data_IF_313393792166
#
_entry.id   IF_313393792166
#
_cell.length_a   1.000
_cell.length_b   1.000
_cell.length_c   1.000
_cell.angle_alpha   90.00
_cell.angle_beta   90.00
_cell.angle_gamma   90.00
#
_symmetry.space_group_name_H-M   'P 1'
#
loop_
_entity.id
_entity.type
_entity.pdbx_description
1 polymer ?
#
# COMPACT_ATOMS: atom_id res chain seq x y z
N UNK A 1 -11.94 -2.47 -7.70
CA UNK A 1 -11.56 -3.44 -6.36
C UNK A 1 -10.05 -4.18 -6.47
N UNK A 2 -9.68 -4.65 -7.46
CA UNK A 2 -8.63 -5.57 -7.63
C UNK A 2 -7.38 -4.35 -7.46
N UNK A 3 -7.36 -3.75 -7.56
CA UNK A 3 -6.26 -2.45 -7.14
C UNK A 3 -6.14 -1.91 -5.75
N UNK A 4 -7.34 -2.02 -4.79
CA UNK A 4 -7.79 -1.70 -3.72
C UNK A 4 -7.08 -2.94 -2.92
N UNK A 5 -7.81 -3.90 -3.18
CA UNK A 5 -7.26 -5.31 -2.43
C UNK A 5 -5.81 -5.76 -2.67
N UNK A 6 -5.42 -5.33 -4.13
CA UNK A 6 -3.68 -5.35 -4.32
C UNK A 6 -3.09 -4.90 -3.44
N UNK A 7 -3.63 -3.45 -3.28
CA UNK A 7 -2.79 -2.78 -2.43
C UNK A 7 -2.40 -2.73 -1.17
N UNK A 8 -3.68 -3.01 -0.16
CA UNK A 8 -3.49 -3.45 0.89
C UNK A 8 -2.69 -4.95 1.15
N UNK A 9 -2.98 -5.94 0.25
CA UNK A 9 -2.28 -7.59 0.49
C UNK A 9 -0.84 -7.53 0.29
N UNK A 10 -0.67 -6.12 -0.68
CA UNK A 10 0.87 -5.50 -0.93
C UNK A 10 1.85 -4.94 0.29
N UNK A 11 0.30 -4.25 0.70
CA UNK A 11 1.63 -3.54 2.49
C UNK A 11 1.61 -4.57 3.35
N UNK A 12 0.04 -5.57 3.81
CA UNK A 12 0.36 -6.08 4.32
C UNK A 12 1.66 -7.62 4.36
N UNK A 13 1.82 -7.92 3.17
CA UNK A 13 2.83 -8.46 2.71
C UNK A 13 4.65 -7.93 3.18
N UNK A 14 4.49 -6.63 2.82
CA UNK A 14 5.61 -6.04 2.66
C UNK A 14 6.01 -6.02 4.44
N UNK A 15 4.81 -5.28 4.98
CA UNK A 15 4.83 -5.21 6.50
C UNK A 15 5.08 -6.74 7.35
N UNK A 16 4.74 -7.90 6.94
CA UNK A 16 4.76 -9.16 7.75
C UNK A 16 6.13 -9.66 6.90
N UNK A 17 7.41 -9.51 6.14
CA UNK A 17 8.38 -9.99 5.70
C UNK A 17 9.66 -8.89 5.84
N UNK A 18 9.11 -7.54 6.48
CA UNK A 18 10.32 -6.57 5.98
C UNK A 18 10.28 -5.83 7.94
N UNK A 19 9.40 -6.03 8.21
CA UNK A 19 9.16 -4.95 9.20
C UNK A 19 10.22 -5.75 10.73
N UNK A 20 10.13 -6.95 11.08
CA UNK A 20 11.42 -7.74 11.71
C UNK A 20 12.96 -7.50 11.46
N UNK A 21 13.00 -7.28 10.24
CA UNK A 21 14.25 -7.00 9.81
C UNK A 21 15.15 -5.61 10.13
N UNK A 22 13.60 -4.64 9.48
CA UNK A 22 13.93 -3.21 9.83
C UNK A 22 14.29 -2.92 11.28
N UNK A 23 13.83 -3.56 12.50
CA UNK A 23 13.46 -3.61 13.43
C UNK A 23 14.90 -3.46 13.92
N UNK A 24 15.60 -4.98 13.59
CA UNK A 24 16.92 -5.24 14.22
C UNK A 24 17.86 -4.94 12.83
N UNK A 25 17.62 -4.51 11.71
CA UNK A 25 18.77 -3.34 11.44
C UNK A 25 18.55 -2.06 12.56
N UNK A 26 17.71 -1.32 12.26
CA UNK A 26 17.73 0.01 13.12
C UNK A 26 18.35 -0.39 14.79
N UNK A 27 17.94 -1.61 15.40
CA UNK A 27 18.94 -1.81 16.42
C UNK A 27 20.12 -1.78 16.79
N UNK A 28 20.63 -2.95 15.40
CA UNK A 28 21.92 -2.70 15.23
C UNK A 28 23.02 -1.06 15.08
N UNK A 29 22.15 -0.11 14.44
CA UNK A 29 22.58 1.08 14.14
C UNK A 29 22.60 2.39 15.35
N UNK A 30 21.72 1.47 16.37
CA UNK A 30 21.30 2.27 17.89
C UNK A 30 22.61 2.04 18.27
N UNK A 31 23.01 0.64 18.53
CA UNK A 31 24.14 0.11 19.21
C UNK A 31 25.53 0.48 18.59
N UNK A 32 25.73 0.81 17.25
CA UNK A 32 26.88 1.04 17.25
C UNK A 32 26.71 2.40 17.49
N UNK A 33 25.79 3.39 17.24
CA UNK A 33 25.62 4.60 17.92
C UNK A 33 26.18 4.91 19.32
N UNK A 34 25.60 4.09 19.85
CA UNK A 34 25.70 3.94 21.49
C UNK A 34 27.58 3.77 21.52
N UNK A 35 28.09 2.46 21.10
CA UNK A 35 29.74 1.99 20.93
C UNK A 35 30.13 3.44 20.97
N UNK A 36 30.03 4.02 19.56
CA UNK A 36 30.66 5.52 19.01
C UNK A 36 30.90 6.73 19.98
N UNK A 37 29.76 6.89 20.95
CA UNK A 37 29.49 7.82 21.77
C UNK A 37 30.38 7.25 23.05
N UNK A 38 30.14 6.17 23.42
CA UNK A 38 30.78 6.03 24.37
C UNK A 38 32.61 5.84 23.81
N UNK A 39 32.63 5.66 23.21
CA UNK A 39 34.41 5.42 22.86
C UNK A 39 34.81 7.00 22.40
N UNK A 40 34.33 7.82 21.71
CA UNK A 40 34.54 9.63 22.11
C UNK A 40 34.77 9.83 23.73
N UNK A 41 33.77 9.77 24.62
CA UNK A 41 33.96 9.95 25.68
C UNK A 41 34.84 8.81 26.26
N UNK A 42 35.38 8.34 26.19
CA UNK A 42 36.53 7.47 26.81
C UNK A 42 37.62 7.83 25.89
N UNK A 43 38.17 8.58 24.61
CA UNK A 43 39.04 9.30 24.08
C UNK A 43 39.57 10.28 24.65
N UNK A 44 38.01 10.88 25.12
CA UNK A 44 38.41 12.20 25.72
C UNK A 44 38.52 12.44 27.16
N UNK A 45 38.20 11.15 27.92
CA UNK A 45 38.82 11.12 29.31
C UNK A 45 37.57 11.38 30.13
N UNK A 46 36.36 11.25 29.57
CA UNK A 46 35.26 12.29 30.12
C UNK A 46 34.22 10.81 30.71
N UNK A 47 34.68 9.64 30.48
CA UNK A 47 33.66 8.39 30.95
C UNK A 47 33.13 8.18 32.56
N UNK A 48 34.25 9.47 33.05
CA UNK A 48 33.82 9.27 34.85
C UNK A 48 33.50 10.48 35.29
N UNK A 49 33.12 11.16 34.46
CA UNK A 49 32.37 12.42 34.70
C UNK A 49 30.69 12.50 34.87
N UNK A 50 30.43 12.91 35.43
CA UNK A 50 28.47 13.27 35.91
C UNK A 50 27.87 14.02 35.32
N UNK A 51 28.13 14.43 34.09
CA UNK A 51 27.62 14.73 33.21
C UNK A 51 27.29 14.16 31.65
N UNK A 52 28.85 12.82 31.55
CA UNK A 52 28.34 11.97 30.77
C UNK A 52 26.92 10.74 31.21
N UNK A 53 27.11 11.05 32.98
CA UNK A 53 25.86 9.82 33.18
C UNK A 53 24.37 9.82 31.94
N UNK A 54 24.02 11.13 32.13
CA UNK A 54 22.49 11.53 31.53
C UNK A 54 22.73 11.06 30.06
N UNK A 55 23.94 11.27 29.19
CA UNK A 55 24.27 10.62 28.28
C UNK A 55 24.26 8.95 27.87
N UNK A 56 24.97 8.49 28.98
CA UNK A 56 24.85 7.47 28.88
C UNK A 56 24.03 6.75 29.30
N UNK A 57 22.92 7.14 30.18
CA UNK A 57 21.44 6.45 30.91
C UNK A 57 20.87 6.69 29.35
N UNK A 58 20.63 8.02 28.36
CA UNK A 58 19.87 7.60 27.57
C UNK A 58 20.40 6.98 26.29
N UNK A 59 21.28 6.58 25.89
CA UNK A 59 21.78 5.18 25.05
C UNK A 59 21.13 4.72 25.97
N UNK A 60 21.07 3.96 27.06
CA UNK A 60 20.40 2.78 27.39
C UNK A 60 18.93 2.37 27.75
N UNK A 61 19.00 3.73 27.89
CA UNK A 61 16.83 3.50 28.41
C UNK A 61 16.55 3.82 26.78
N UNK A 62 16.92 4.26 26.16
CA UNK A 62 16.50 4.78 24.90
C UNK A 62 16.19 3.36 24.00
N UNK A 63 17.60 3.10 24.03
CA UNK A 63 17.88 1.71 22.87
C UNK A 63 17.36 0.70 23.55
N UNK A 64 17.27 0.47 24.88
CA UNK A 64 16.77 -0.62 25.84
C UNK A 64 17.80 -1.30 25.10
N UNK A 65 19.18 -0.84 25.70
CA UNK A 65 20.27 -1.50 25.86
C UNK A 65 21.29 -1.91 27.05
N UNK A 66 21.15 -2.76 27.46
CA UNK A 66 22.09 -3.16 28.58
C UNK A 66 23.45 -3.13 28.24
N UNK A 67 24.65 -1.94 29.35
CA UNK A 67 25.16 -1.78 28.72
C UNK A 67 26.49 -1.86 29.91
N UNK A 68 27.92 -2.67 30.21
CA UNK A 68 28.40 -1.99 31.19
C UNK A 68 30.22 -1.44 30.60
N UNK A 69 30.75 -1.22 31.18
CA UNK A 69 32.35 -0.62 30.48
C UNK A 69 32.80 -1.10 31.87
N UNK A 70 34.09 -1.54 31.83
CA UNK A 70 35.20 -2.47 32.79
C UNK A 70 36.65 -1.82 32.29
N UNK A 71 37.24 -0.89 33.35
CA UNK A 71 38.55 -0.47 33.33
C UNK A 71 39.96 -1.53 33.14
N UNK A 72 40.77 -0.99 33.03
CA UNK A 72 42.00 -1.77 32.52
C UNK A 72 42.30 -3.04 33.73
N UNK A 73 41.96 -1.55 35.21
CA UNK A 73 42.36 -2.71 36.44
C UNK A 73 40.80 -3.36 36.52
N UNK A 74 40.08 -3.99 35.91
CA UNK A 74 38.63 -4.98 35.96
C UNK A 74 37.53 -3.96 36.90
N UNK A 75 38.10 -2.60 36.85
CA UNK A 75 36.85 -1.77 38.00
C UNK A 75 35.76 -1.57 37.04
N UNK A 76 34.11 -1.63 37.60
CA UNK A 76 33.52 -0.62 36.68
C UNK A 76 33.51 0.54 36.79
N UNK A 77 33.55 0.87 35.05
CA UNK A 77 33.12 2.16 35.29
C UNK A 77 31.88 2.94 35.15
N UNK A 78 31.21 2.02 34.36
CA UNK A 78 29.98 2.40 33.98
C UNK A 78 28.74 1.05 33.81
N UNK A 79 27.94 0.72 34.50
CA UNK A 79 26.51 -0.27 34.13
C UNK A 79 25.42 0.79 33.98
N UNK A 80 24.26 0.35 33.32
CA UNK A 80 23.32 0.25 32.79
C UNK A 80 22.16 -0.20 33.45
N UNK A 81 22.88 -2.19 34.40
CA UNK A 81 21.89 -2.85 34.80
C UNK A 81 22.69 -3.12 36.42
N UNK A 82 21.53 -2.98 37.33
CA UNK A 82 21.66 -3.95 38.96
C UNK A 82 22.56 -5.18 38.70
N UNK A 83 21.98 -5.84 37.85
CA UNK A 83 22.95 -7.49 37.76
C UNK A 83 24.16 -7.28 37.24
N UNK A 84 25.11 -6.92 37.49
CA UNK A 84 26.59 -6.49 36.31
C UNK A 84 26.77 -8.26 36.39
N UNK A 85 27.02 -8.76 37.33
CA UNK A 85 27.88 -10.37 37.52
C UNK A 85 27.38 -10.72 36.48
N UNK A 86 25.95 -11.15 35.98
CA UNK A 86 25.62 -11.87 34.62
C UNK A 86 26.23 -11.08 33.42
N UNK A 87 26.26 -9.90 33.01
CA UNK A 87 26.87 -9.01 32.01
C UNK A 87 28.70 -9.45 32.32
N UNK A 88 29.38 -9.59 33.34
CA UNK A 88 30.59 -10.08 33.27
C UNK A 88 30.97 -11.53 33.42
N UNK A 89 29.91 -12.16 33.52
CA UNK A 89 29.86 -13.22 33.35
C UNK A 89 30.05 -14.16 31.81
N UNK A 90 29.11 -12.99 30.92
CA UNK A 90 28.46 -13.08 29.41
C UNK A 90 29.80 -12.39 28.73
N UNK A 91 29.96 -11.45 28.98
CA UNK A 91 31.21 -10.56 28.39
C UNK A 91 33.13 -11.97 28.53
N UNK A 92 33.26 -12.37 29.87
CA UNK A 92 34.10 -13.54 29.50
C UNK A 92 33.97 -14.56 28.98
N UNK A 93 32.72 -14.98 29.07
CA UNK A 93 32.50 -16.19 28.14
C UNK A 93 32.89 -15.81 27.11
N UNK A 94 32.54 -14.73 26.31
CA UNK A 94 32.95 -14.59 24.90
C UNK A 94 34.15 -14.19 25.15
N UNK A 95 35.48 -13.43 25.87
CA UNK A 95 36.44 -13.60 25.52
C UNK A 95 37.34 -14.99 25.51
N UNK A 96 36.94 -15.24 26.62
CA UNK A 96 37.21 -16.58 26.86
C UNK A 96 37.60 -17.66 25.75
N UNK A 97 37.11 -17.07 24.84
CA UNK A 97 37.20 -18.31 23.80
C UNK A 97 36.51 -19.70 23.75
N UNK A 98 35.86 -19.85 25.02
CA UNK A 98 34.92 -21.25 25.16
C UNK A 98 34.30 -21.57 23.52
N UNK A 99 34.86 -22.70 23.08
CA UNK A 99 34.25 -23.13 21.91
C UNK A 99 32.92 -23.54 21.82
N UNK A 100 32.45 -23.56 23.40
CA UNK A 100 30.55 -24.11 23.18
C UNK A 100 29.76 -22.45 22.89
N UNK A 101 30.63 -21.17 22.49
CA UNK A 101 29.72 -20.44 22.37
C UNK A 101 28.73 -20.22 21.14
N UNK A 102 27.65 -20.30 20.84
CA UNK A 102 27.20 -20.47 19.55
C UNK A 102 26.46 -18.76 19.29
N UNK A 103 27.39 -17.88 18.57
CA UNK A 103 27.05 -16.90 17.92
C UNK A 103 26.91 -16.97 16.73
N UNK A 104 26.01 -15.99 16.00
CA UNK A 104 26.22 -15.39 14.53
C UNK A 104 27.14 -13.58 14.54
N UNK A 105 27.91 -14.14 14.16
CA UNK A 105 28.79 -12.17 13.36
C UNK A 105 28.16 -11.72 12.50
N UNK A 106 27.74 -10.28 12.96
CA UNK A 106 27.45 -9.40 11.76
C UNK A 106 28.22 -8.72 11.40
N UNK A 107 29.26 -8.34 12.26
CA UNK A 107 30.21 -7.14 11.93
C UNK A 107 31.39 -6.99 13.06
N UNK A 108 32.62 -7.45 12.24
CA UNK A 108 33.84 -7.64 13.18
C UNK A 108 34.85 -6.50 12.61
N UNK A 109 35.22 -5.94 13.61
CA UNK A 109 36.12 -5.11 13.45
C UNK A 109 37.32 -4.76 14.19
N UNK A 110 38.64 -3.95 14.10
CA UNK A 110 39.41 -4.17 15.07
C UNK A 110 39.17 -3.59 16.37
N UNK A 111 38.33 -3.16 16.62
CA UNK A 111 38.22 -2.39 17.81
C UNK A 111 36.54 -2.96 18.81
N UNK A 112 36.04 -3.52 18.09
CA UNK A 112 34.96 -4.39 18.32
C UNK A 112 33.75 -5.30 17.59
N UNK A 113 33.17 -6.19 17.73
CA UNK A 113 32.34 -7.39 17.81
C UNK A 113 31.14 -7.28 17.82
N UNK A 114 29.99 -7.31 16.73
CA UNK A 114 28.78 -7.59 16.67
C UNK A 114 28.35 -8.72 16.72
N UNK A 115 27.53 -8.77 17.33
CA UNK A 115 26.81 -10.35 16.87
C UNK A 115 25.17 -10.90 17.32
N UNK A 116 24.86 -12.01 17.26
CA UNK A 116 23.61 -12.37 17.36
C UNK A 116 24.30 -13.73 17.86
N UNK A 117 23.85 -13.70 19.55
CA UNK A 117 23.56 -14.51 20.53
C UNK A 117 22.11 -15.16 21.23
N UNK A 118 21.98 -16.55 20.30
CA UNK A 118 20.74 -17.11 21.57
C UNK A 118 20.78 -17.39 23.19
N UNK A 119 20.79 -17.15 23.62
CA UNK A 119 20.86 -17.70 25.31
C UNK A 119 19.97 -18.99 25.84
N UNK A 120 20.98 -19.98 25.86
CA UNK A 120 20.23 -21.46 26.13
C UNK A 120 19.45 -21.31 27.13
N UNK A 121 19.69 -20.73 27.76
CA UNK A 121 18.62 -20.84 29.08
C UNK A 121 17.80 -20.36 29.35
N UNK A 122 17.35 -19.32 28.48
CA UNK A 122 16.08 -18.31 28.44
C UNK A 122 15.38 -18.64 26.89
N UNK A 123 16.04 -19.09 26.25
CA UNK A 123 15.33 -19.10 24.39
C UNK A 123 15.45 -18.09 24.08
N UNK A 124 16.22 -16.86 24.57
CA UNK A 124 15.92 -15.55 24.11
C UNK A 124 17.16 -14.97 23.15
N UNK A 125 16.85 -14.43 22.04
CA UNK A 125 17.95 -14.16 21.06
C UNK A 125 18.74 -12.75 21.67
N UNK A 126 19.72 -12.53 21.90
CA UNK A 126 20.11 -11.15 22.02
C UNK A 126 21.06 -10.59 20.58
N UNK A 127 21.23 -8.95 20.57
CA UNK A 127 22.11 -8.70 20.18
C UNK A 127 23.32 -8.08 21.11
N UNK A 128 24.11 -8.32 20.47
CA UNK A 128 25.45 -8.50 21.60
C UNK A 128 26.46 -7.67 20.76
N UNK A 129 27.12 -6.50 21.10
CA UNK A 129 28.46 -5.90 20.87
C UNK A 129 29.38 -5.92 22.25
N UNK A 130 30.57 -6.64 21.86
CA UNK A 130 31.77 -6.03 22.76
C UNK A 130 33.09 -5.32 22.14
N UNK A 131 33.57 -5.06 22.40
CA UNK A 131 34.81 -4.52 21.96
C UNK A 131 35.93 -4.02 23.22
N UNK A 132 36.98 -3.49 22.58
CA UNK A 132 37.73 -2.10 23.98
C UNK A 132 37.63 -0.89 22.85
N UNK A 133 37.92 -0.06 24.24
CA UNK A 133 37.30 1.89 23.89
C UNK A 133 38.98 2.13 23.44
N UNK A 134 39.11 3.38 22.94
CA UNK A 134 40.20 4.56 22.80
C UNK A 134 40.93 4.21 23.92
N UNK A 135 40.60 4.20 25.18
CA UNK A 135 41.31 4.52 26.64
C UNK A 135 41.71 3.20 27.05
N UNK A 136 41.64 1.88 26.46
CA UNK A 136 41.90 0.64 26.79
C UNK A 136 40.73 0.23 27.63
N UNK A 137 39.72 0.52 27.91
CA UNK A 137 38.90 -0.40 29.08
C UNK A 137 37.68 -1.17 27.58
N UNK A 138 37.11 -2.36 28.48
CA UNK A 138 36.52 -2.97 27.75
C UNK A 138 34.80 -2.87 27.96
N UNK A 139 34.29 -2.72 26.63
CA UNK A 139 32.86 -2.66 26.68
C UNK A 139 31.62 -4.03 26.33
N UNK A 140 30.69 -4.25 27.11
CA UNK A 140 29.83 -5.21 26.57
C UNK A 140 28.38 -4.29 26.74
N UNK A 141 27.90 -4.37 25.30
CA UNK A 141 26.45 -3.91 25.22
C UNK A 141 25.46 -5.03 24.68
N UNK A 142 24.22 -4.96 25.28
CA UNK A 142 23.53 -6.19 24.73
C UNK A 142 22.04 -5.90 24.73
N UNK A 143 20.90 -5.98 23.61
CA UNK A 143 19.71 -5.95 23.54
C UNK A 143 19.33 -6.99 23.32
N UNK A 144 17.68 -7.36 24.12
CA UNK A 144 16.48 -8.69 23.58
C UNK A 144 16.66 -8.21 22.21
N UNK A 145 16.33 -9.62 21.60
CA UNK A 145 15.84 -9.20 20.18
C UNK A 145 14.28 -9.53 20.38
N UNK A 146 13.67 -10.33 21.37
CA UNK A 146 12.17 -10.94 21.54
C UNK A 146 11.45 -10.01 21.95
N UNK A 147 11.93 -8.68 22.56
CA UNK A 147 10.90 -7.65 22.95
C UNK A 147 10.33 -6.78 21.17
N UNK A 148 11.51 -6.51 20.15
CA UNK A 148 11.17 -6.38 18.75
C UNK A 148 10.59 -7.07 18.37
N UNK A 149 10.62 -8.44 18.49
CA UNK A 149 9.83 -9.45 17.91
C UNK A 149 8.13 -9.10 18.43
N UNK A 150 8.27 -9.39 19.91
CA UNK A 150 7.11 -8.90 20.20
C UNK A 150 6.14 -7.39 19.51
N UNK A 151 7.02 -6.23 19.87
CA UNK A 151 6.53 -4.98 18.94
C UNK A 151 6.16 -5.35 17.47
N UNK A 152 6.93 -6.24 16.43
CA UNK A 152 6.75 -6.73 15.63
C UNK A 152 5.16 -7.35 15.39
N UNK A 153 5.01 -8.29 16.00
CA UNK A 153 4.00 -8.90 16.14
C UNK A 153 2.43 -8.45 16.68
N UNK A 154 2.79 -7.22 17.96
CA UNK A 154 1.76 -6.53 17.71
C UNK A 154 1.05 -5.47 16.93
N UNK A 155 2.36 -5.19 16.16
CA UNK A 155 2.17 -4.00 15.00
C UNK A 155 1.40 -5.02 13.60
N UNK A 156 1.70 -6.10 13.73
CA UNK A 156 1.06 -6.62 12.21
C UNK A 156 0.02 -7.44 12.46
N UNK A 157 -0.62 -7.57 14.22
CA UNK A 157 -2.06 -7.85 14.54
C UNK A 157 -2.81 -6.62 14.35
N UNK A 158 -1.82 -5.53 14.39
CA UNK A 158 -3.18 -4.18 14.61
C UNK A 158 -3.24 -4.08 12.82
N UNK A 159 -2.14 -4.18 12.29
CA UNK A 159 -2.25 -3.54 10.32
C UNK A 159 -3.12 -4.58 9.94
N UNK A 160 -3.33 -5.87 10.52
CA UNK A 160 -3.95 -6.82 10.17
C UNK A 160 -5.54 -6.40 10.11
N UNK A 161 -6.40 -6.00 11.73
CA UNK A 161 -7.11 -5.26 12.12
C UNK A 161 -7.74 -3.98 11.28
N UNK A 162 -6.75 -3.31 10.95
CA UNK A 162 -7.37 -2.13 9.52
C UNK A 162 -7.03 -2.24 8.87
N UNK A 163 -6.45 -3.25 7.85
CA UNK A 163 -6.71 -4.07 6.81
C UNK A 163 -8.49 -4.87 6.85
N UNK A 164 -8.82 -5.38 7.53
CA UNK A 164 -10.26 -5.62 7.35
C UNK A 164 -10.97 -4.54 7.17
N UNK A 165 -10.94 -3.20 8.55
CA UNK A 165 -11.47 -2.79 8.17
C UNK A 165 -11.45 -1.66 7.21
N UNK A 166 -10.65 -1.35 6.56
CA UNK A 166 -10.34 -0.75 5.14
C UNK A 166 -11.04 -1.71 4.28
N UNK A 167 -10.70 -2.87 4.18
CA UNK A 167 -11.81 -3.77 3.16
C UNK A 167 -13.23 -3.39 3.66
N UNK A 168 -13.80 -3.47 4.62
CA UNK A 168 -15.09 -3.42 4.56
C UNK A 168 -15.71 -2.23 4.20
N UNK A 169 -15.04 -0.62 4.42
CA UNK A 169 -14.98 0.71 4.36
C UNK A 169 -15.02 0.33 2.35
N UNK A 170 -14.20 -0.37 1.63
CA UNK A 170 -13.82 0.00 0.55
C UNK A 170 -14.83 -0.71 -0.16
N UNK A 171 -15.69 -1.59 0.36
CA UNK A 171 -16.45 -2.91 0.10
C UNK A 171 -17.80 -1.59 0.06
N UNK A 172 -18.40 -1.39 1.02
CA UNK A 172 -19.66 -0.41 1.21
C UNK A 172 -19.50 0.84 -0.12
N UNK A 173 -18.88 1.70 -0.31
CA UNK A 173 -17.66 2.22 -1.17
C UNK A 173 -18.60 1.78 -2.37
N UNK A 174 -17.78 0.59 -3.04
CA UNK A 174 -18.02 -0.04 -4.35
C UNK A 174 -19.64 -0.55 -4.54
N UNK A 175 -20.24 -0.66 -3.58
CA UNK A 175 -21.41 -0.93 -3.50
C UNK A 175 -22.65 0.19 -3.80
N UNK A 176 -21.79 1.24 -3.35
CA UNK A 176 -22.43 2.45 -3.71
C UNK A 176 -22.52 3.25 -4.67
N UNK A 177 -21.32 3.13 -4.86
CA UNK A 177 -20.64 3.89 -6.64
C UNK A 177 -21.05 2.70 -7.37
N UNK A 178 -21.23 1.49 -7.20
CA UNK A 178 -22.21 0.60 -8.49
C UNK A 178 -23.13 0.74 -8.22
N UNK A 179 -23.95 1.29 -7.62
CA UNK A 179 -25.73 1.39 -7.61
C UNK A 179 -26.24 2.41 -8.33
N UNK A 180 -25.42 3.67 -7.55
CA UNK A 180 -25.49 4.99 -8.05
C UNK A 180 -25.14 5.60 -9.25
N UNK A 181 -23.95 4.50 -9.93
CA UNK A 181 -23.41 5.46 -11.26
C UNK A 181 -23.58 4.24 -12.07
N UNK A 182 -22.62 3.12 -11.87
CA UNK A 182 -22.15 2.14 -12.73
C UNK A 182 -23.40 1.35 -13.37
N UNK A 183 -24.56 1.33 -12.47
CA UNK A 183 -25.81 0.43 -12.97
C UNK A 183 -26.51 1.52 -14.20
N UNK A 184 -26.90 2.94 -14.10
CA UNK A 184 -27.83 4.06 -14.57
C UNK A 184 -27.12 3.96 -15.61
N UNK A 185 -25.58 4.20 -15.88
CA UNK A 185 -24.70 4.32 -17.16
C UNK A 185 -25.09 3.24 -18.09
N UNK A 186 -24.82 1.97 -17.40
CA UNK A 186 -24.91 0.99 -18.70
C UNK A 186 -26.43 1.17 -18.76
N UNK A 187 -27.36 1.28 -18.21
CA UNK A 187 -28.78 1.19 -18.65
C UNK A 187 -28.92 1.97 -20.07
N UNK A 188 -28.64 3.52 -19.94
CA UNK A 188 -28.07 4.72 -20.59
C UNK A 188 -27.56 3.92 -21.95
N UNK A 189 -26.77 3.39 -21.82
CA UNK A 189 -26.04 2.89 -22.90
C UNK A 189 -26.75 1.35 -23.71
N UNK A 190 -27.35 0.90 -22.88
CA UNK A 190 -28.23 0.11 -23.83
C UNK A 190 -29.18 0.12 -24.45
N UNK A 191 -29.81 1.91 -24.04
CA UNK A 191 -31.05 2.23 -24.61
C UNK A 191 -30.46 3.03 -25.87
N UNK A 192 -29.18 3.74 -25.47
CA UNK A 192 -28.32 3.96 -26.84
C UNK A 192 -28.34 3.20 -27.72
N UNK A 193 -27.88 1.68 -27.27
CA UNK A 193 -27.79 0.93 -28.30
C UNK A 193 -28.89 0.37 -29.33
N UNK A 194 -29.97 0.26 -28.21
CA UNK A 194 -31.19 0.37 -29.12
C UNK A 194 -31.64 0.95 -30.47
N UNK A 195 -31.40 2.31 -29.91
CA UNK A 195 -31.63 3.09 -30.53
C UNK A 195 -31.32 3.29 -32.11
N UNK A 196 -29.87 2.88 -31.74
CA UNK A 196 -28.81 2.44 -33.05
C UNK A 196 -29.13 1.99 -33.86
N UNK A 197 -29.90 0.67 -33.13
CA UNK A 197 -31.03 -0.46 -33.67
C UNK A 197 -32.41 -0.02 -34.20
N UNK A 198 -32.48 1.04 -34.58
CA UNK A 198 -33.98 2.32 -34.73
C UNK A 198 -35.46 1.93 -33.83
N UNK A 199 -34.54 0.59 -32.45
CA UNK A 199 -35.62 0.95 -31.66
C UNK A 199 -35.69 1.88 -30.55
N UNK A 200 -36.66 2.83 -30.84
CA UNK A 200 -37.46 3.91 -29.72
C UNK A 200 -38.16 3.47 -28.43
N UNK A 201 -38.52 2.52 -28.08
CA UNK A 201 -39.45 2.17 -27.32
C UNK A 201 -38.57 2.13 -26.05
N UNK A 202 -37.50 1.75 -25.92
CA UNK A 202 -36.76 1.80 -24.41
C UNK A 202 -36.44 3.05 -23.71
N UNK A 203 -37.03 3.86 -22.84
CA UNK A 203 -36.90 5.00 -22.41
C UNK A 203 -36.30 4.62 -20.80
N UNK A 204 -35.29 5.56 -20.67
CA UNK A 204 -34.48 5.57 -19.15
C UNK A 204 -35.49 6.56 -18.49
N UNK A 205 -35.63 5.43 -17.05
CA UNK A 205 -36.78 5.82 -15.84
C UNK A 205 -35.66 6.19 -14.45
N UNK A 206 -35.52 7.62 -14.25
CA UNK A 206 -34.80 7.57 -12.95
C UNK A 206 -35.02 7.06 -11.89
N UNK A 207 -34.30 7.00 -11.14
CA UNK A 207 -34.57 5.94 -9.63
C UNK A 207 -34.15 6.37 -8.71
N UNK A 208 -34.32 6.36 -7.48
CA UNK A 208 -34.14 7.43 -6.08
C UNK A 208 -32.98 7.54 -5.79
N UNK A 209 -31.77 6.53 -6.34
CA UNK A 209 -30.72 6.76 -6.13
C UNK A 209 -29.87 7.18 -6.93
N UNK A 210 -30.49 7.77 -8.23
CA UNK A 210 -29.05 7.98 -9.43
C UNK A 210 -29.01 9.37 -8.79
N UNK A 211 -27.60 10.02 -9.23
CA UNK A 211 -27.23 11.08 -8.99
C UNK A 211 -27.79 12.62 -10.15
N UNK A 212 -27.90 13.17 -9.55
CA UNK A 212 -28.64 14.78 -10.49
C UNK A 212 -28.17 14.53 -11.90
N UNK A 213 -26.71 14.70 -12.30
CA UNK A 213 -26.21 14.49 -13.36
C UNK A 213 -26.62 13.69 -14.34
N UNK A 214 -27.26 12.39 -13.56
CA UNK A 214 -27.45 10.45 -14.35
C UNK A 214 -28.88 11.12 -14.86
N UNK A 215 -29.71 11.34 -13.84
CA UNK A 215 -31.16 11.66 -14.06
C UNK A 215 -31.25 12.58 -15.28
N UNK A 216 -30.46 13.91 -15.27
CA UNK A 216 -30.31 15.08 -16.31
C UNK A 216 -30.24 14.43 -17.70
N UNK A 217 -28.84 13.18 -17.12
CA UNK A 217 -28.35 12.84 -18.92
C UNK A 217 -29.46 11.86 -19.54
N UNK A 218 -29.81 10.80 -18.54
CA UNK A 218 -31.73 9.87 -18.94
C UNK A 218 -32.59 10.70 -19.32
N UNK A 219 -32.89 11.32 -19.05
CA UNK A 219 -33.87 12.65 -19.81
C UNK A 219 -33.62 13.79 -21.18
N UNK A 220 -31.91 13.61 -21.06
CA UNK A 220 -31.44 14.42 -22.77
C UNK A 220 -31.55 13.06 -23.27
N UNK A 221 -31.39 11.91 -23.04
CA UNK A 221 -31.52 10.17 -23.94
C UNK A 221 -32.92 10.60 -24.16
N UNK A 222 -33.71 10.32 -23.40
CA UNK A 222 -35.01 10.20 -24.05
C UNK A 222 -35.36 11.44 -24.81
N UNK A 223 -35.55 12.58 -24.49
CA UNK A 223 -35.88 13.57 -25.45
C UNK A 223 -34.98 13.44 -26.95
N UNK A 224 -33.89 12.52 -26.91
CA UNK A 224 -32.70 12.37 -28.53
C UNK A 224 -33.77 11.22 -28.42
N UNK A 225 -33.88 10.53 -28.31
CA UNK A 225 -34.94 9.39 -28.73
C UNK A 225 -36.30 9.99 -29.37
N UNK A 226 -37.15 10.45 -28.79
CA UNK A 226 -38.14 11.05 -29.35
C UNK A 226 -38.18 11.76 -30.80
N UNK A 227 -37.12 12.61 -30.46
CA UNK A 227 -37.07 13.82 -31.65
C UNK A 227 -36.34 12.52 -32.55
N UNK A 228 -35.71 11.70 -32.95
CA UNK A 228 -35.30 10.82 -33.96
C UNK A 228 -36.04 10.09 -34.26
N UNK A 229 -36.97 9.14 -33.30
CA UNK A 229 -38.47 8.75 -33.74
C UNK A 229 -39.03 9.38 -34.74
N UNK A 230 -39.45 11.24 -34.40
CA UNK A 230 -40.48 11.89 -35.29
C UNK A 230 -39.87 12.07 -36.54
N UNK A 231 -38.41 12.35 -36.31
CA UNK A 231 -37.63 12.28 -37.60
C UNK A 231 -37.30 11.42 -38.86
N UNK A 232 -37.57 10.23 -38.43
CA UNK A 232 -37.59 8.87 -38.94
C UNK A 232 -38.89 8.96 -39.55
N UNK A 233 -40.11 9.01 -39.02
CA UNK A 233 -41.59 9.04 -39.29
C UNK A 233 -41.46 9.71 -40.31
N UNK A 234 -41.35 11.08 -40.17
CA UNK A 234 -41.02 12.28 -41.22
C UNK A 234 -40.61 11.44 -42.13
N UNK A 235 -39.43 11.48 -42.74
CA UNK A 235 -38.52 10.89 -43.78
C UNK A 235 -39.60 9.61 -44.35
N UNK A 236 -39.53 9.28 -43.45
CA UNK A 236 -40.32 7.47 -44.19
C UNK A 236 -41.62 8.14 -45.27
N UNK A 237 -42.83 9.17 -44.21
CA UNK A 237 -43.81 9.87 -45.14
C UNK A 237 -43.19 10.26 -46.17
N UNK A 238 -42.18 11.48 -46.07
CA UNK A 238 -42.09 12.05 -47.40
C UNK A 238 -41.56 11.33 -48.33
N UNK A 239 -40.47 9.70 -48.19
CA UNK A 239 -40.10 9.20 -49.32
C UNK A 239 -41.19 8.44 -49.86
N UNK A 240 -42.78 7.93 -48.74
CA UNK A 240 -43.38 7.68 -49.74
C UNK A 240 -44.42 8.20 -50.69
N UNK A 241 -44.75 9.88 -50.03
CA UNK A 241 -44.90 10.63 -51.10
C UNK A 241 -44.20 11.13 -52.18
N UNK A 242 -42.73 10.78 -52.20
CA UNK A 242 -41.82 11.11 -53.04
C UNK A 242 -42.10 9.72 -54.57
N UNK A 243 -41.92 9.11 -53.74
CA UNK A 243 -42.11 7.83 -54.74
C UNK A 243 -43.54 7.80 -55.17
N UNK A 244 -44.92 8.35 -54.73
CA UNK A 244 -46.19 8.51 -55.66
C UNK A 244 -45.97 9.24 -57.01
N UNK A 245 -45.18 10.27 -56.42
CA UNK A 245 -45.23 11.04 -56.74
C UNK A 245 -43.98 11.31 -58.67
N UNK A 246 -43.02 10.24 -58.50
CA UNK A 246 -42.65 9.57 -59.37
C UNK A 246 -43.24 8.29 -60.36
N UNK A 247 -43.83 7.82 -59.28
CA UNK A 247 -44.50 7.07 -60.27
C UNK A 247 -46.13 7.76 -60.95
N UNK A 248 -46.52 8.73 -60.60
CA UNK A 248 -47.61 9.68 -61.28
C UNK A 248 -46.55 10.02 -62.55
N UNK A 249 -45.41 10.69 -62.38
CA UNK A 249 -44.76 11.02 -63.23
C UNK A 249 -44.24 9.97 -64.73
N UNK A 250 -43.86 8.86 -64.44
CA UNK A 250 -43.98 7.99 -65.21
C UNK A 250 -45.37 7.42 -65.91
N UNK A 251 -46.66 7.69 -65.16
CA UNK A 251 -47.49 6.91 -65.89
C UNK A 251 -47.85 8.33 -66.96
N UNK A 252 -47.78 9.44 -66.51
CA UNK A 252 -48.31 10.88 -67.41
C UNK A 252 -47.28 10.40 -68.83
N UNK A 253 -45.84 10.23 -68.33
CA UNK A 253 -44.74 10.17 -69.55
C UNK A 253 -45.32 8.94 -70.24
N UNK A 254 -45.56 7.66 -70.02
CA UNK A 254 -45.66 6.97 -71.14
C UNK A 254 -47.38 7.33 -71.63
N UNK A 255 -48.40 7.26 -71.15
CA UNK A 255 -49.32 8.26 -71.50
C UNK A 255 -49.22 8.87 -72.95
N UNK A 256 -48.50 10.26 -73.11
CA UNK A 256 -47.59 11.00 -73.66
C UNK A 256 -47.01 10.29 -74.88
N UNK A 257 -46.09 9.54 -74.97
CA UNK A 257 -45.61 8.72 -75.64
C UNK A 257 -46.44 7.95 -76.11
N UNK A 258 -47.24 7.33 -75.71
CA UNK A 258 -49.05 6.56 -76.47
C UNK A 258 -49.27 7.67 -77.38
N UNK A 259 -49.77 8.40 -76.77
CA UNK A 259 -50.61 9.27 -77.54
C UNK A 259 -49.52 10.11 -78.92
N UNK A 260 -48.30 10.56 -78.55
CA UNK A 260 -47.61 10.98 -79.84
C UNK A 260 -47.46 9.63 -80.85
N UNK A 261 -47.10 8.55 -79.87
CA UNK A 261 -47.16 7.32 -81.19
C UNK A 261 -48.49 6.96 -81.79
N UNK A 262 -49.93 7.36 -81.18
CA UNK A 262 -50.35 7.12 -81.81
C UNK A 262 -50.89 8.11 -83.27
N UNK A 263 -50.67 9.87 -82.79
CA UNK A 263 -50.76 10.71 -83.75
C UNK A 263 -49.65 10.79 -84.81
N UNK A 264 -48.90 10.62 -84.49
CA UNK A 264 -47.57 9.99 -85.62
C UNK A 264 -47.88 8.93 -86.19
N UNK A 265 -49.12 7.51 -86.44
CA UNK A 265 -49.70 6.79 -87.05
C UNK A 265 -50.39 6.70 -87.42
N UNK A 266 -51.61 7.91 -87.21
CA UNK A 266 -52.48 8.59 -87.97
C UNK A 266 -52.44 9.69 -88.83
N UNK A 267 -51.21 10.45 -89.44
CA UNK A 267 -50.88 10.91 -90.12
C UNK A 267 -50.24 10.25 -91.43
#
# INVERSE_FOLDING_TARGET
>A
ILVVVGTIGLCWLINNTFLEKYYIFNKQNQILAGFDTIDKAAESGNLRDEDFDITFEKICSNGNISTIVIGKNHEIIRSSVNDIQLLQMQLSELIGGDNGVNYEEIKVTDNYALARKADSRLGEEYLILWGVLSDGSTIYMRSALESIRESADITNKFMELVGIFAALVCFVIIVFVSRTISRPIREITEISKKMSELDFEAKYTPHSNDSMEIAELGQHMNALSETLEETISELKSANIELKQDIRKKEEIDEMRKEFLSNVSHEL
#
